data_IF_911825561998
#
_entry.id   IF_911825561998
#
_cell.length_a   1.000
_cell.length_b   1.000
_cell.length_c   1.000
_cell.angle_alpha   90.00
_cell.angle_beta   90.00
_cell.angle_gamma   90.00
#
_symmetry.space_group_name_H-M   'P 1'
#
loop_
_entity.id
_entity.type
_entity.pdbx_description
1 polymer ?
#
# COMPACT_ATOMS: atom_id res chain seq x y z
N UNK A 1 11.58 -11.56 5.15
CA UNK A 1 11.29 -11.47 3.98
C UNK A 1 11.36 -11.10 2.78
N UNK A 2 11.51 -11.08 1.62
CA UNK A 2 12.17 -10.68 0.14
C UNK A 2 11.98 -8.56 0.12
N UNK A 3 13.10 -8.48 -0.91
CA UNK A 3 12.94 -6.88 -0.71
C UNK A 3 11.87 -6.68 -1.86
N UNK A 4 11.39 -7.23 -2.91
CA UNK A 4 9.95 -6.62 -3.82
C UNK A 4 8.84 -6.94 -2.98
N UNK A 5 8.95 -8.19 -2.02
CA UNK A 5 7.77 -7.95 -1.11
C UNK A 5 7.26 -7.13 -0.08
N UNK A 6 8.73 -6.79 0.69
CA UNK A 6 8.93 -5.31 1.24
C UNK A 6 8.38 -4.10 0.29
N UNK A 7 8.50 -3.74 -0.26
CA UNK A 7 8.49 -2.75 -1.18
C UNK A 7 6.70 -2.66 -1.61
N UNK A 8 6.12 -4.02 -2.40
CA UNK A 8 4.51 -4.03 -2.13
C UNK A 8 4.22 -3.63 -1.06
N UNK A 9 4.80 -4.30 -0.29
CA UNK A 9 3.96 -4.44 1.11
C UNK A 9 3.66 -2.84 2.11
N UNK A 10 5.05 -2.21 1.75
CA UNK A 10 4.89 -0.80 1.36
C UNK A 10 4.48 0.43 0.74
N UNK A 11 3.56 -0.30 -0.22
CA UNK A 11 2.41 0.53 -1.00
C UNK A 11 1.18 -0.03 -0.31
N UNK A 12 1.22 -1.29 -0.24
CA UNK A 12 -0.12 -1.27 0.27
C UNK A 12 -0.53 -1.29 1.97
N UNK A 13 0.73 -1.05 2.57
CA UNK A 13 0.66 -0.38 4.04
C UNK A 13 0.34 1.27 4.08
N UNK A 14 0.66 2.20 2.93
CA UNK A 14 0.32 3.04 2.58
C UNK A 14 -1.20 3.49 2.50
N UNK A 15 -1.31 2.56 1.59
CA UNK A 15 -2.99 2.94 0.65
C UNK A 15 -3.95 2.89 1.80
N UNK A 16 -3.97 2.32 3.00
CA UNK A 16 -4.57 2.14 4.04
C UNK A 16 -4.48 3.31 4.78
N UNK A 17 -3.50 4.42 4.68
CA UNK A 17 -3.51 5.27 5.68
C UNK A 17 -3.84 6.46 4.85
N UNK A 18 -3.85 6.49 3.59
CA UNK A 18 -4.12 7.75 3.19
C UNK A 18 -5.26 8.59 2.94
N UNK A 19 -6.40 8.25 3.55
CA UNK A 19 -7.92 8.08 3.73
C UNK A 19 -7.82 8.60 5.36
N UNK A 20 -6.80 8.48 6.22
CA UNK A 20 -6.49 8.73 7.79
C UNK A 20 -6.87 7.92 8.43
N UNK A 21 -7.19 6.49 8.24
CA UNK A 21 -7.57 5.44 9.37
C UNK A 21 -7.21 3.95 8.39
N UNK A 22 -6.33 3.29 8.59
CA UNK A 22 -5.93 2.22 8.40
C UNK A 22 -6.99 0.73 9.19
N UNK A 23 -7.95 0.49 8.59
CA UNK A 23 -9.02 -0.83 8.54
C UNK A 23 -8.64 -2.04 9.22
N UNK A 24 -9.39 -2.45 9.71
CA UNK A 24 -8.67 -3.67 10.19
C UNK A 24 -8.97 -4.88 9.36
N UNK A 25 -10.12 -4.31 8.25
CA UNK A 25 -10.52 -5.32 7.37
C UNK A 25 -9.54 -4.93 6.21
N UNK A 26 -8.77 -3.80 5.64
CA UNK A 26 -7.69 -3.83 4.63
C UNK A 26 -6.64 -4.66 5.20
N UNK A 27 -5.93 -4.21 6.83
CA UNK A 27 -4.76 -5.23 7.14
C UNK A 27 -5.03 -6.62 7.27
N UNK A 28 -6.09 -7.36 7.27
CA UNK A 28 -6.17 -8.58 7.15
C UNK A 28 -6.33 -8.83 5.84
N UNK A 29 -6.98 -8.35 4.83
CA UNK A 29 -6.92 -8.41 3.58
C UNK A 29 -5.51 -8.66 3.24
N UNK A 30 -4.63 -7.55 3.23
CA UNK A 30 -3.00 -7.26 2.90
C UNK A 30 -2.72 -9.02 3.86
N UNK A 31 -2.91 -9.12 5.09
CA UNK A 31 -2.03 -10.31 5.90
C UNK A 31 -2.12 -11.67 4.99
N UNK A 32 -3.67 -11.73 4.28
CA UNK A 32 -3.91 -13.52 4.13
C UNK A 32 -3.84 -13.04 2.37
N UNK A 33 -4.45 -12.01 1.53
CA UNK A 33 -4.32 -11.78 0.11
C UNK A 33 -3.09 -11.75 -0.12
N UNK A 34 -2.04 -10.24 0.53
CA UNK A 34 -1.24 -9.90 0.09
C UNK A 34 0.06 -11.58 0.54
N UNK A 35 0.02 -11.39 1.55
CA UNK A 35 1.44 -13.01 2.05
C UNK A 35 1.10 -14.09 0.95
N UNK A 36 -0.26 -14.27 0.16
CA UNK A 36 -0.48 -15.47 -0.81
C UNK A 36 0.69 -15.01 -1.95
N UNK A 37 -0.22 -14.25 -2.42
CA UNK A 37 0.85 -13.60 -3.77
C UNK A 37 1.97 -12.92 -3.86
N UNK A 38 2.44 -12.31 -2.46
CA UNK A 38 3.92 -12.77 -2.54
C UNK A 38 4.70 -13.37 -2.21
N UNK A 39 4.03 -14.77 -1.76
CA UNK A 39 4.73 -16.04 -1.01
C UNK A 39 5.79 -15.81 0.50
N UNK A 40 4.49 -14.75 1.00
CA UNK A 40 5.45 -14.70 2.33
C UNK A 40 4.34 -15.29 3.51
N UNK A 41 5.15 -15.07 4.76
CA UNK A 41 4.38 -15.27 5.74
C UNK A 41 3.38 -14.69 6.52
N UNK A 42 2.06 -14.68 6.58
CA UNK A 42 1.19 -13.82 7.54
C UNK A 42 1.94 -13.26 8.64
N UNK A 43 3.03 -13.85 9.42
CA UNK A 43 3.27 -13.56 10.36
C UNK A 43 4.68 -12.69 10.54
N UNK A 44 5.54 -12.69 9.19
CA UNK A 44 6.15 -11.70 9.11
C UNK A 44 5.02 -10.33 8.41
N UNK A 45 3.94 -10.76 7.90
CA UNK A 45 3.61 -9.41 7.04
C UNK A 45 2.95 -8.67 8.07
N UNK A 46 2.07 -9.40 9.06
CA UNK A 46 1.22 -8.68 9.97
C UNK A 46 2.30 -7.41 10.41
N UNK A 47 3.10 -7.91 11.23
CA UNK A 47 4.03 -6.71 12.33
C UNK A 47 4.94 -5.64 11.35
N UNK A 48 5.11 -6.17 9.89
CA UNK A 48 6.03 -5.19 9.01
C UNK A 48 4.68 -4.54 8.43
N UNK A 49 3.61 -4.49 8.24
CA UNK A 49 2.59 -3.52 7.49
C UNK A 49 1.87 -2.69 8.72
N UNK A 50 2.10 -2.94 9.83
CA UNK A 50 1.54 -2.50 11.15
C UNK A 50 3.17 -1.46 11.67
N UNK A 51 4.21 -1.54 11.59
CA UNK A 51 5.20 -1.07 11.47
C UNK A 51 5.13 0.22 10.23
N UNK A 52 4.78 -0.07 9.11
CA UNK A 52 4.96 0.75 7.97
C UNK A 52 3.78 1.62 7.84
N UNK A 53 2.61 1.32 8.78
CA UNK A 53 1.53 2.44 8.79
C UNK A 53 1.85 3.24 9.82
N UNK A 54 2.10 2.99 10.80
CA UNK A 54 2.81 3.73 12.23
C UNK A 54 3.80 4.71 11.83
N UNK A 55 4.53 4.49 10.75
CA UNK A 55 5.54 5.26 9.98
C UNK A 55 4.76 6.56 9.43
N UNK A 56 3.89 5.96 8.54
CA UNK A 56 2.81 6.89 7.59
C UNK A 56 2.06 8.03 7.80
N UNK A 57 1.38 7.35 9.05
CA UNK A 57 0.43 8.41 10.01
C UNK A 57 1.23 9.38 10.48
N UNK A 58 2.50 9.01 11.23
CA UNK A 58 3.37 9.86 11.96
C UNK A 58 4.19 10.86 11.21
N UNK A 59 4.30 10.63 9.66
CA UNK A 59 4.46 11.67 9.12
C UNK A 59 3.72 12.69 8.41
N UNK A 60 2.48 11.96 8.40
CA UNK A 60 1.30 12.75 7.82
C UNK A 60 1.07 12.05 6.38
N UNK A 61 0.99 10.69 5.96
CA UNK A 61 0.78 10.63 4.55
C UNK A 61 -0.56 11.07 4.26
N UNK A 62 -2.17 10.66 5.12
CA UNK A 62 -3.25 10.96 5.24
C UNK A 62 -3.34 12.52 4.80
N UNK A 63 -2.67 13.40 5.40
CA UNK A 63 -3.41 14.84 5.29
C UNK A 63 -2.12 15.58 4.49
N UNK A 64 -1.19 14.65 3.89
CA UNK A 64 -0.13 15.47 2.55
C UNK A 64 -0.35 14.59 1.80
N UNK A 65 -0.96 14.48 0.42
CA UNK A 65 -0.58 13.92 -0.80
C UNK A 65 0.37 14.09 -1.30
N UNK A 66 1.25 15.38 -0.97
CA UNK A 66 2.64 15.14 -1.72
C UNK A 66 3.86 13.92 -0.70
N UNK A 67 3.66 13.48 0.40
CA UNK A 67 4.11 12.95 1.43
C UNK A 67 3.87 11.20 0.51
N UNK A 68 2.27 10.96 0.68
CA UNK A 68 2.10 10.05 0.42
C UNK A 68 2.79 9.47 -0.94
N UNK A 69 2.86 10.33 -2.28
CA UNK A 69 3.41 10.37 -3.26
C UNK A 69 4.94 9.70 -3.36
N UNK A 70 5.58 10.56 -2.29
CA UNK A 70 7.22 10.28 -2.03
C UNK A 70 7.40 8.89 -1.76
N UNK A 71 6.21 8.59 -0.70
CA UNK A 71 6.87 7.13 -0.38
C UNK A 71 6.17 5.79 -1.41
N UNK A 72 5.40 6.38 -2.01
CA UNK A 72 5.12 5.60 -3.18
C UNK A 72 6.05 5.40 -4.32
N UNK A 73 6.53 6.59 -4.92
CA UNK A 73 7.63 6.72 -5.89
C UNK A 73 8.73 5.59 -4.98
N UNK A 74 9.17 6.24 -3.89
CA UNK A 74 10.38 5.23 -3.17
C UNK A 74 10.55 3.74 -3.18
N UNK A 75 9.02 3.22 -2.79
CA UNK A 75 8.78 1.81 -2.91
C UNK A 75 8.65 1.74 -4.52
N UNK A 76 8.12 2.08 -5.46
CA UNK A 76 7.90 1.48 -7.03
C UNK A 76 9.29 1.93 -7.54
N UNK A 77 10.22 2.23 -6.79
CA UNK A 77 12.08 2.90 -7.69
C UNK A 77 12.57 1.73 -7.57
N UNK A 78 12.79 0.48 -6.85
CA UNK A 78 13.24 -1.02 -7.32
C UNK A 78 12.63 -1.98 -7.74
N UNK A 79 11.41 -1.47 -7.70
CA UNK A 79 10.46 -2.58 -8.44
C UNK A 79 10.45 -2.77 -10.26
N UNK A 80 10.46 -4.01 -10.48
CA UNK A 80 10.52 -4.12 -12.17
C UNK A 80 9.00 -4.00 -12.39
N UNK A 81 8.56 -3.95 -13.85
CA UNK A 81 7.21 -3.18 -14.10
C UNK A 81 5.88 -4.33 -13.87
N UNK A 82 6.10 -5.13 -14.02
CA UNK A 82 5.69 -6.78 -13.49
C UNK A 82 5.10 -6.30 -12.24
N UNK A 83 6.14 -6.24 -10.87
CA UNK A 83 6.21 -6.37 -9.98
C UNK A 83 5.26 -4.68 -9.45
N UNK A 84 5.59 -3.69 -10.38
CA UNK A 84 5.05 -2.57 -10.08
C UNK A 84 3.15 -2.41 -10.57
N UNK A 85 2.86 -3.17 -11.43
CA UNK A 85 1.51 -3.89 -11.51
C UNK A 85 0.66 -4.62 -11.20
N UNK A 86 1.41 -5.52 -10.19
CA UNK A 86 1.39 -6.59 -8.91
C UNK A 86 1.30 -5.50 -7.75
N UNK A 87 2.00 -4.57 -6.89
CA UNK A 87 1.84 -3.60 -6.52
C UNK A 87 0.74 -2.97 -6.53
N UNK A 88 0.36 -2.29 -7.96
CA UNK A 88 -1.16 -1.50 -8.00
C UNK A 88 -2.30 -2.38 -7.82
N UNK A 89 -2.28 -3.46 -8.09
CA UNK A 89 -3.54 -4.32 -8.24
C UNK A 89 -4.26 -4.88 -6.64
N UNK A 90 -2.78 -4.81 -5.47
CA UNK A 90 -2.83 -4.92 -4.17
C UNK A 90 -3.39 -3.61 -3.55
N UNK A 91 -2.99 -2.65 -4.18
CA UNK A 91 -3.10 -1.50 -3.69
C UNK A 91 -4.78 -0.99 -3.85
N UNK A 92 -5.33 -1.35 -5.47
CA UNK A 92 -6.64 -1.23 -5.83
C UNK A 92 -7.57 -1.99 -4.79
N UNK A 93 -7.46 -3.23 -4.64
CA UNK A 93 -7.99 -4.22 -3.65
C UNK A 93 -8.52 -3.44 -2.72
N UNK A 94 -7.30 -3.25 -1.69
CA UNK A 94 -6.90 -2.29 -0.67
C UNK A 94 -8.29 -1.11 -0.52
N UNK A 95 -8.12 -0.73 -0.91
CA UNK A 95 -8.55 0.76 -1.86
C UNK A 95 -10.41 0.22 -1.41
N UNK A 96 -10.41 -0.71 -2.24
CA UNK A 96 -12.18 -1.19 -2.56
C UNK A 96 -12.29 -2.55 -1.52
N UNK A 97 -12.00 -2.63 -0.60
CA UNK A 97 -12.29 -3.53 0.79
C UNK A 97 -13.04 -3.11 1.61
N UNK A 98 -13.18 -1.89 1.77
CA UNK A 98 -14.39 -0.70 2.09
C UNK A 98 -14.99 -0.23 1.68
N UNK A 99 -16.44 -0.79 2.32
CA UNK A 99 -17.79 -0.16 1.33
C UNK A 99 -18.18 1.18 0.80
N UNK A 100 -17.33 1.82 0.78
CA UNK A 100 -16.90 3.58 0.48
C UNK A 100 -15.58 4.04 -0.05
N UNK A 101 -15.69 4.14 -1.00
CA UNK A 101 -13.93 4.73 -1.44
C UNK A 101 -14.18 6.28 -1.26
N UNK A 102 -13.50 7.24 -0.41
CA UNK A 102 -13.01 8.13 0.30
C UNK A 102 -12.21 9.03 -1.35
N UNK A 103 -12.65 10.34 -1.53
CA UNK A 103 -11.53 11.20 -2.39
C UNK A 103 -9.79 11.11 -2.05
N UNK A 104 -9.72 11.00 -0.88
CA UNK A 104 -8.11 10.91 -0.82
C UNK A 104 -7.60 9.76 -0.95
N UNK A 105 -8.40 8.60 -1.07
CA UNK A 105 -8.02 7.06 -1.66
C UNK A 105 -8.03 6.98 -3.06
N UNK A 106 -9.14 8.16 -3.59
CA UNK A 106 -9.19 7.70 -5.33
C UNK A 106 -8.19 9.07 -5.79
N UNK A 107 -7.62 9.85 -5.11
CA UNK A 107 -6.77 10.71 -5.74
C UNK A 107 -5.19 9.84 -5.22
N UNK A 108 -5.20 8.93 -4.19
CA UNK A 108 -3.84 8.45 -4.16
C UNK A 108 -3.74 7.38 -5.84
N UNK A 109 -4.94 6.51 -5.67
CA UNK A 109 -4.90 5.46 -7.02
C UNK A 109 -4.83 6.10 -8.12
N UNK A 110 -5.51 7.37 -8.35
CA UNK A 110 -4.73 7.88 -9.67
C UNK A 110 -3.42 7.95 -9.64
N UNK A 111 -2.97 8.62 -8.75
CA UNK A 111 -1.49 9.16 -9.14
C UNK A 111 -0.46 7.97 -9.25
N UNK A 112 -0.89 6.96 -8.45
CA UNK A 112 -0.57 5.89 -8.07
C UNK A 112 -0.39 5.36 -9.55
N UNK A 113 -1.61 4.93 -10.56
CA UNK A 113 -1.58 4.80 -11.54
C UNK A 113 -0.57 5.29 -12.42
N UNK A 114 -0.56 6.54 -12.66
CA UNK A 114 0.34 7.21 -13.10
C UNK A 114 1.73 7.01 -13.18
N UNK A 115 2.02 6.28 -11.67
CA UNK A 115 3.52 6.07 -11.34
C UNK A 115 3.77 4.64 -12.04
N UNK A 116 2.49 3.72 -12.21
CA UNK A 116 3.00 2.24 -12.38
C UNK A 116 2.92 2.66 -14.10
N UNK A 117 1.69 3.41 -15.06
CA UNK A 117 1.54 2.95 -16.41
C UNK A 117 2.32 4.33 -16.77
N UNK A 118 3.62 5.67 -16.81
CA UNK A 118 3.56 6.06 -17.38
C UNK A 118 5.28 5.50 -17.71
#
# INVERSE_FOLDING_TARGET
MNPTAENILKLAALATVVDGQASEQEKNFIVDDGSYLLRTSPDEVRPFINLCIGIYQSKGAANNPGTALNFALEALKPLTDSEKHLAFHICYKVIHIDKEVKESEMRFFFQLHRLVFS
#
